data_IF_175795646075
#
_entry.id   IF_175795646075
#
_cell.length_a   1.000
_cell.length_b   1.000
_cell.length_c   1.000
_cell.angle_alpha   90.00
_cell.angle_beta   90.00
_cell.angle_gamma   90.00
#
_symmetry.space_group_name_H-M   'P 1'
#
loop_
_entity.id
_entity.type
_entity.pdbx_description
1 polymer ?
#
# COMPACT_ATOMS: atom_id res chain seq x y z
N UNK A 1 31.76 10.42 -11.01
CA UNK A 1 31.27 11.17 -10.29
C UNK A 1 29.87 11.88 -10.60
N UNK A 2 29.48 12.01 -11.72
CA UNK A 2 28.45 12.31 -11.65
C UNK A 2 27.24 11.02 -11.09
N UNK A 3 27.73 9.82 -11.37
CA UNK A 3 26.73 8.51 -10.94
C UNK A 3 26.61 8.33 -9.58
N UNK A 4 28.25 8.83 -8.79
CA UNK A 4 27.73 8.57 -7.50
C UNK A 4 26.93 9.49 -6.47
N UNK A 5 26.52 10.72 -7.32
CA UNK A 5 25.36 11.91 -6.72
C UNK A 5 23.99 11.28 -6.67
N UNK A 6 23.78 10.61 -7.97
CA UNK A 6 22.54 9.91 -8.14
C UNK A 6 22.46 9.07 -7.46
N UNK A 7 23.08 7.98 -7.26
CA UNK A 7 22.69 6.87 -6.01
C UNK A 7 22.97 7.14 -4.62
N UNK A 8 23.84 8.56 -4.44
CA UNK A 8 23.51 8.89 -3.06
C UNK A 8 21.76 9.39 -2.59
N UNK A 9 21.86 10.53 -3.76
CA UNK A 9 20.23 10.71 -3.73
C UNK A 9 19.17 9.97 -3.49
N UNK A 10 19.45 8.71 -4.25
CA UNK A 10 18.81 7.45 -4.42
C UNK A 10 18.62 6.84 -3.21
N UNK A 11 19.64 6.18 -2.52
CA UNK A 11 19.59 6.02 -1.18
C UNK A 11 18.81 7.20 0.01
N UNK A 12 19.15 8.32 0.12
CA UNK A 12 18.30 9.02 1.12
C UNK A 12 17.37 9.37 0.54
N UNK A 13 16.25 8.93 -0.21
CA UNK A 13 15.20 8.77 -1.15
C UNK A 13 14.85 7.83 0.16
N UNK A 14 14.96 6.54 -0.45
CA UNK A 14 14.91 5.18 0.28
C UNK A 14 14.93 5.12 1.67
N UNK A 15 15.70 5.64 2.06
CA UNK A 15 15.85 5.91 4.13
C UNK A 15 14.72 7.09 4.54
N UNK A 16 14.26 7.97 3.90
CA UNK A 16 13.28 8.71 4.22
C UNK A 16 12.05 7.72 3.58
N UNK A 17 11.92 7.02 2.80
CA UNK A 17 10.44 6.43 2.67
C UNK A 17 10.31 4.87 3.75
N UNK A 18 11.63 4.41 3.70
CA UNK A 18 11.60 3.64 5.21
C UNK A 18 11.11 4.40 6.37
N UNK A 19 11.89 5.45 6.69
CA UNK A 19 11.36 6.30 7.74
C UNK A 19 9.36 6.64 7.98
N UNK A 20 9.04 6.68 6.48
CA UNK A 20 8.17 7.30 6.64
C UNK A 20 7.07 5.97 7.00
N UNK A 21 7.52 4.76 6.30
CA UNK A 21 6.70 3.64 6.49
C UNK A 21 6.95 3.35 8.40
N UNK A 22 8.15 3.47 8.63
CA UNK A 22 8.48 2.96 10.68
C UNK A 22 6.84 4.16 10.96
N UNK A 23 6.91 5.56 10.61
CA UNK A 23 6.34 6.65 11.62
C UNK A 23 4.92 5.91 11.49
N UNK A 24 4.50 6.00 10.06
CA UNK A 24 2.81 5.24 9.74
C UNK A 24 2.56 3.96 10.62
N UNK A 25 3.29 2.99 10.86
CA UNK A 25 3.06 1.53 11.48
C UNK A 25 3.19 2.26 12.73
N UNK A 26 4.31 2.74 13.40
CA UNK A 26 3.83 2.97 14.88
C UNK A 26 2.43 4.29 14.98
N UNK A 27 1.83 4.78 14.10
CA UNK A 27 0.72 6.18 14.48
C UNK A 27 -0.13 5.18 14.48
N UNK A 28 -0.44 3.33 13.63
CA UNK A 28 -1.54 3.38 13.46
C UNK A 28 -1.56 2.05 14.56
N UNK A 29 -0.28 1.93 14.97
CA UNK A 29 -0.23 0.77 16.36
C UNK A 29 -0.69 0.87 17.55
N UNK A 30 -0.11 2.98 17.41
CA UNK A 30 -0.21 3.55 19.05
C UNK A 30 -1.94 3.54 18.63
N UNK A 31 -2.57 3.86 17.73
CA UNK A 31 -4.08 4.01 17.76
C UNK A 31 -4.68 2.87 17.87
N UNK A 32 -3.97 2.23 17.65
CA UNK A 32 -5.10 0.69 17.68
C UNK A 32 -4.98 0.11 18.89
N UNK A 33 -4.18 0.37 20.25
CA UNK A 33 -3.65 0.54 21.57
C UNK A 33 -4.47 1.60 22.58
N UNK A 34 -4.68 2.21 21.21
CA UNK A 34 -5.90 3.66 22.05
C UNK A 34 -6.76 3.39 22.42
N UNK A 35 -7.79 3.45 23.90
CA UNK A 35 -8.81 3.24 24.32
C UNK A 35 -9.95 3.53 23.23
N UNK A 36 -9.55 5.04 22.95
CA UNK A 36 -10.61 5.81 22.23
C UNK A 36 -11.30 5.46 20.83
N UNK A 37 -9.93 4.45 20.04
CA UNK A 37 -10.36 3.41 18.73
C UNK A 37 -9.94 1.93 19.06
N UNK A 38 -9.27 1.30 19.66
CA UNK A 38 -9.15 0.07 19.46
C UNK A 38 -10.90 -1.01 19.11
N UNK A 39 -11.66 -0.41 19.13
CA UNK A 39 -13.12 -0.84 18.27
C UNK A 39 -13.26 0.08 17.27
N UNK A 40 -12.55 1.20 16.81
CA UNK A 40 -13.13 1.55 15.45
C UNK A 40 -12.42 0.99 14.30
N UNK A 41 -13.62 0.76 13.56
CA UNK A 41 -13.39 0.76 12.13
C UNK A 41 -12.48 1.47 11.16
N UNK A 42 -11.34 1.11 10.80
CA UNK A 42 -10.17 1.50 10.25
C UNK A 42 -10.06 1.23 9.24
N UNK A 43 -9.82 2.00 7.83
CA UNK A 43 -9.79 2.03 6.54
C UNK A 43 -8.09 3.21 6.59
N UNK A 44 -7.31 2.17 5.79
CA UNK A 44 -6.36 3.31 5.54
C UNK A 44 -5.49 3.12 3.96
N UNK A 45 -5.62 3.72 3.42
CA UNK A 45 -5.34 3.79 1.71
C UNK A 45 -5.03 5.27 0.86
N UNK A 46 -4.16 4.89 0.47
CA UNK A 46 -3.16 5.24 -0.43
C UNK A 46 -1.77 5.34 -1.46
N UNK A 47 -0.57 5.62 -2.02
CA UNK A 47 -0.22 5.30 -2.26
C UNK A 47 1.30 4.89 -1.20
N UNK A 48 1.67 3.80 -1.20
CA UNK A 48 2.41 3.26 0.07
C UNK A 48 3.70 2.85 -0.98
N UNK A 49 3.95 3.34 -2.18
CA UNK A 49 5.42 3.38 -3.23
C UNK A 49 6.30 1.83 -2.96
N UNK A 50 5.29 0.87 -2.71
CA UNK A 50 6.07 -0.36 -2.80
C UNK A 50 5.03 -1.57 -3.31
N UNK A 51 5.23 -2.15 -4.61
CA UNK A 51 4.42 -3.65 -4.59
C UNK A 51 4.42 -4.32 -3.37
N UNK A 52 3.10 -4.70 -3.38
CA UNK A 52 3.24 -6.21 -2.47
C UNK A 52 2.41 -7.39 -2.68
N UNK A 53 2.29 -7.55 -4.07
CA UNK A 53 2.06 -9.11 -5.13
C UNK A 53 3.42 -10.01 -5.13
N UNK A 54 4.03 -9.55 -4.46
CA UNK A 54 5.07 -10.91 -4.68
C UNK A 54 5.98 -10.48 -5.86
N UNK A 55 5.90 -9.70 -6.73
CA UNK A 55 6.90 -9.13 -8.32
C UNK A 55 8.15 -8.40 -7.45
N UNK A 56 8.48 -7.53 -6.68
CA UNK A 56 9.31 -6.99 -5.94
C UNK A 56 9.51 -5.69 -7.23
N UNK A 57 8.43 -5.28 -8.04
CA UNK A 57 8.57 -4.54 -9.46
C UNK A 57 9.00 -3.29 -8.54
N UNK A 58 8.28 -2.50 -7.33
CA UNK A 58 8.90 -1.42 -6.96
C UNK A 58 8.88 -1.49 -5.26
N UNK A 59 9.59 -0.65 -4.74
CA UNK A 59 10.04 -0.06 -2.93
C UNK A 59 11.22 -1.11 -3.21
N UNK A 60 11.91 -0.86 -1.63
CA UNK A 60 12.52 -1.23 -0.93
C UNK A 60 12.27 -2.11 -0.03
N UNK A 61 12.87 -3.78 -0.11
CA UNK A 61 12.75 -4.81 0.35
C UNK A 61 12.45 -4.81 1.98
N UNK A 62 13.82 -3.94 2.54
CA UNK A 62 13.34 -3.52 4.05
C UNK A 62 11.97 -3.07 4.69
N UNK A 63 11.80 -2.20 3.64
CA UNK A 63 10.38 -0.94 3.80
C UNK A 63 9.19 -1.97 3.47
N UNK A 64 9.00 -2.76 2.55
CA UNK A 64 7.92 -3.50 1.94
C UNK A 64 7.85 -4.80 3.42
N UNK A 65 8.83 -5.37 3.92
CA UNK A 65 8.73 -6.46 5.09
C UNK A 65 8.41 -5.47 6.44
N UNK A 66 9.11 -4.61 6.70
CA UNK A 66 7.87 -3.54 7.99
C UNK A 66 6.86 -3.09 7.56
N UNK A 67 5.88 -2.31 6.35
CA UNK A 67 4.96 -2.29 6.18
C UNK A 67 3.91 -3.33 6.27
N UNK A 68 4.37 -4.45 5.63
CA UNK A 68 3.48 -5.60 6.09
C UNK A 68 3.56 -5.99 7.15
N UNK A 69 4.92 -6.49 7.51
CA UNK A 69 4.76 -6.96 9.58
C UNK A 69 4.11 -6.16 10.04
N UNK A 70 4.16 -4.62 10.06
CA UNK A 70 3.83 -4.28 10.85
C UNK A 70 2.50 -3.79 11.25
N UNK A 71 1.57 -3.39 10.09
CA UNK A 71 0.12 -3.79 9.80
C UNK A 71 -0.16 -4.58 10.14
N UNK A 72 0.26 -6.20 9.60
CA UNK A 72 -0.59 -7.18 10.08
C UNK A 72 -0.56 -7.23 11.50
N UNK A 73 0.39 -6.69 12.42
CA UNK A 73 1.27 -6.67 13.98
C UNK A 73 -0.34 -6.10 14.28
N UNK A 74 -0.23 -4.88 14.04
CA UNK A 74 -1.84 -3.52 14.14
C UNK A 74 -3.01 -4.40 14.14
N UNK A 75 -3.00 -5.86 13.33
CA UNK A 75 -4.37 -6.19 13.13
C UNK A 75 -4.68 -5.76 12.02
N UNK A 76 -4.23 -4.83 10.68
CA UNK A 76 -4.69 -4.20 9.95
C UNK A 76 -4.38 -6.15 8.72
N UNK A 77 -5.70 -5.86 7.74
CA UNK A 77 -4.94 -6.77 6.78
C UNK A 77 -4.85 -6.03 5.25
N UNK A 78 -4.60 -6.18 4.26
CA UNK A 78 -4.37 -5.23 2.86
C UNK A 78 -5.10 -6.70 1.74
N UNK A 79 -5.95 -5.53 0.95
CA UNK A 79 -6.90 -6.01 0.11
C UNK A 79 -6.43 -6.06 -1.60
N UNK A 80 -4.91 -5.07 -1.68
CA UNK A 80 -4.72 -4.96 -2.89
C UNK A 80 -3.57 -6.05 -3.20
N UNK A 81 -3.21 -7.14 -2.23
CA UNK A 81 -1.80 -8.06 -2.80
C UNK A 81 -1.99 -8.61 -3.74
N UNK A 82 -2.51 -8.97 -4.40
CA UNK A 82 -3.38 -9.52 -5.83
C UNK A 82 -2.01 -8.91 -6.74
N UNK A 83 -1.45 -9.99 -7.75
CA UNK A 83 -0.76 -10.11 -8.92
C UNK A 83 -1.85 -9.91 -9.86
N UNK A 84 -2.31 -8.38 -10.13
CA UNK A 84 -2.93 -8.07 -10.88
C UNK A 84 -2.56 -7.88 -12.51
N UNK A 85 -1.18 -8.04 -12.60
CA UNK A 85 -0.46 -8.48 -13.73
C UNK A 85 -0.98 -9.61 -14.52
N UNK A 86 -1.15 -10.66 -13.80
CA UNK A 86 -1.82 -11.91 -14.16
C UNK A 86 -3.19 -11.59 -14.97
N UNK A 87 -4.03 -10.73 -14.37
CA UNK A 87 -5.25 -10.64 -14.96
C UNK A 87 -5.81 -9.54 -16.00
N UNK A 88 -4.23 -8.89 -16.59
CA UNK A 88 -4.17 -7.74 -17.57
C UNK A 88 -5.26 -6.86 -16.94
N UNK A 89 -5.53 -7.11 -16.24
CA UNK A 89 -6.43 -5.30 -15.85
C UNK A 89 -5.67 -4.29 -15.22
N UNK A 90 -4.06 -4.06 -15.29
CA UNK A 90 -3.18 -3.60 -14.99
C UNK A 90 -2.33 -3.67 -15.87
N UNK A 91 -0.89 -2.54 -16.16
CA UNK A 91 -0.09 -2.95 -16.93
C UNK A 91 1.36 -2.58 -15.70
N UNK A 92 1.36 -2.60 -14.66
CA UNK A 92 2.24 -2.66 -13.62
C UNK A 92 1.62 -3.44 -12.12
N UNK A 93 2.71 -3.52 -11.51
CA UNK A 93 2.15 -3.86 -10.11
C UNK A 93 1.74 -2.38 -9.56
N UNK A 94 0.62 -2.49 -8.68
CA UNK A 94 0.16 -1.77 -7.86
C UNK A 94 0.90 -1.07 -6.58
N UNK A 95 1.08 0.02 -6.20
CA UNK A 95 2.08 0.48 -5.46
C UNK A 95 0.96 1.63 -4.49
N UNK A 96 -0.21 1.61 -4.43
CA UNK A 96 -1.55 2.14 -4.08
C UNK A 96 -2.19 0.84 -3.43
N UNK A 97 -2.45 0.76 -1.81
CA UNK A 97 -3.33 -0.07 -1.22
C UNK A 97 -4.28 0.50 -0.34
N UNK A 98 -5.24 -0.61 -0.32
CA UNK A 98 -5.88 -0.44 0.75
C UNK A 98 -6.02 -1.44 2.20
N UNK A 99 -5.71 -0.85 2.87
CA UNK A 99 -5.51 -1.77 4.66
C UNK A 99 -6.46 -1.74 5.05
N UNK A 100 -7.29 -2.48 5.70
CA UNK A 100 -8.40 -2.59 7.06
C UNK A 100 -7.64 -3.19 8.29
N UNK A 101 -8.92 -2.90 8.98
CA UNK A 101 -8.97 -3.69 9.90
C UNK A 101 -10.02 -4.55 9.90
N UNK A 102 -9.60 -5.78 10.87
CA UNK A 102 -10.03 -7.26 10.34
C UNK A 102 -11.92 -7.56 10.52
N UNK A 103 -12.23 -6.17 11.13
CA UNK A 103 -14.05 -6.48 10.92
C UNK A 103 -14.90 -5.61 9.24
N UNK A 104 -13.80 -5.18 8.99
CA UNK A 104 -14.22 -4.40 7.26
C UNK A 104 -13.99 -5.65 6.68
N UNK A 105 -15.14 -6.32 5.86
CA UNK A 105 -14.35 -7.10 4.55
C UNK A 105 -14.84 -6.84 3.27
N UNK A 106 -14.33 -6.99 2.68
CA UNK A 106 -14.70 -6.81 0.74
C UNK A 106 -16.02 -7.88 0.75
N UNK A 107 -16.47 -6.90 0.04
CA UNK A 107 -18.04 -7.16 -0.19
C UNK A 107 -18.14 -7.86 -1.97
N UNK A 108 -17.35 -7.11 -2.91
CA UNK A 108 -16.99 -6.93 -4.08
C UNK A 108 -15.72 -7.31 -4.43
N UNK A 109 -15.09 -8.24 -5.72
CA UNK A 109 -14.00 -8.83 -6.04
C UNK A 109 -13.62 -6.75 -6.68
N UNK A 110 -11.70 -6.87 -5.92
CA UNK A 110 -11.34 -5.59 -6.21
C UNK A 110 -11.40 -5.14 -7.50
N UNK A 111 -11.77 -3.91 -7.54
CA UNK A 111 -11.96 -3.20 -8.99
C UNK A 111 -10.70 -2.65 -9.13
N UNK A 112 -10.25 -2.60 -10.71
CA UNK A 112 -8.69 -1.79 -10.92
C UNK A 112 -8.85 -1.71 -12.26
N UNK A 113 -8.47 -0.18 -12.52
CA UNK A 113 -8.44 0.28 -14.13
C UNK A 113 -7.13 1.28 -14.39
N UNK A 114 -7.20 1.17 -15.61
CA UNK A 114 -5.83 1.38 -16.37
C UNK A 114 -6.27 2.33 -17.42
N UNK A 115 -6.13 3.61 -17.18
CA UNK A 115 -5.90 4.71 -18.22
C UNK A 115 -5.20 5.01 -19.50
N UNK A 116 -4.38 3.86 -20.02
CA UNK A 116 -3.53 3.72 -20.66
C UNK A 116 -4.15 4.09 -22.63
N UNK A 117 -5.16 3.53 -22.69
CA UNK A 117 -6.13 4.44 -23.58
C UNK A 117 -6.09 5.79 -24.09
N UNK A 118 -6.16 6.27 -23.05
CA UNK A 118 -7.08 7.75 -22.63
C UNK A 118 -5.79 8.20 -23.68
N UNK A 119 -5.91 9.52 -24.20
CA UNK A 119 -4.87 10.31 -24.86
C UNK A 119 -4.71 11.21 -23.98
N UNK A 120 -5.07 11.63 -22.73
CA UNK A 120 -5.13 12.54 -21.90
C UNK A 120 -4.64 11.25 -20.69
N UNK A 121 -3.86 10.71 -20.21
CA UNK A 121 -3.86 10.10 -18.78
C UNK A 121 -3.84 11.04 -18.12
N UNK A 122 -4.72 10.80 -16.81
CA UNK A 122 -4.88 11.53 -15.73
C UNK A 122 -3.77 11.61 -14.76
N UNK A 123 -3.27 9.84 -14.53
CA UNK A 123 -2.32 9.53 -13.99
C UNK A 123 -1.57 8.62 -14.11
N UNK A 124 -0.44 8.61 -13.87
CA UNK A 124 1.01 7.58 -14.26
C UNK A 124 0.84 6.02 -13.03
N UNK A 125 -0.66 6.30 -11.84
CA UNK A 125 -1.36 5.11 -11.25
C UNK A 125 -2.51 4.47 -11.94
N UNK A 126 -2.54 3.09 -11.63
CA UNK A 126 -3.38 2.31 -11.76
C UNK A 126 -4.43 2.99 -10.66
N UNK A 127 -6.02 3.35 -10.89
CA UNK A 127 -6.98 3.12 -10.05
C UNK A 127 -7.10 1.84 -9.43
N UNK A 128 -7.43 1.98 -8.10
CA UNK A 128 -8.48 0.78 -7.11
C UNK A 128 -9.22 1.08 -6.91
N UNK A 129 -10.85 0.38 -6.39
CA UNK A 129 -11.26 0.72 -5.46
C UNK A 129 -11.96 -1.02 -4.91
N UNK A 130 -12.65 -1.08 -3.79
CA UNK A 130 -13.33 -1.65 -3.17
C UNK A 130 -14.23 -1.65 -2.06
N UNK A 131 -15.12 -2.06 -2.29
CA UNK A 131 -16.80 -2.12 -1.47
C UNK A 131 -16.15 -3.14 -0.49
N UNK A 132 -16.53 -2.47 0.84
CA UNK A 132 -15.86 -3.40 1.91
C UNK A 132 -17.62 -3.16 3.12
N UNK A 133 -17.91 -4.29 3.70
CA UNK A 133 -18.95 -4.26 4.89
C UNK A 133 -18.44 -4.42 6.47
N UNK A 134 -19.33 -4.14 7.16
CA UNK A 134 -18.52 -4.12 9.07
C UNK A 134 -18.90 -5.89 8.76
N UNK A 135 -18.48 -6.71 9.58
CA UNK A 135 -18.66 -7.86 9.85
C UNK A 135 -19.72 -7.69 11.18
N UNK A 136 -20.71 -7.98 11.06
CA UNK A 136 -21.70 -8.25 12.38
C UNK A 136 -20.99 -8.99 14.01
#
# INVERSE_FOLDING_TARGET
YAMDGVRQKAALAWERHQKAVDDVVADLSDRRSDPEFVDSRIVVAGDFNTSLDGSNWYGHPGARSRLVEGLNGAGFQCHTRENIRLTRAADRAIVDHIWTTADLLPVEPLHIWCDRSHPNRLSDHNGVALSLAAKE
#
